data_IF_872281505605
#
_entry.id   IF_872281505605
#
_cell.length_a   1.000
_cell.length_b   1.000
_cell.length_c   1.000
_cell.angle_alpha   90.00
_cell.angle_beta   90.00
_cell.angle_gamma   90.00
#
_symmetry.space_group_name_H-M   'P 1'
#
loop_
_entity.id
_entity.type
_entity.pdbx_description
1 polymer ?
#
# COMPACT_ATOMS: atom_id res chain seq x y z
N UNK A 1 0.82 -2.26 -6.36
CA UNK A 1 -0.81 -2.80 -6.25
C UNK A 1 -1.60 -1.40 -6.48
N UNK A 2 -2.20 -1.62 -6.98
CA UNK A 2 -3.09 -0.60 -7.74
C UNK A 2 -4.48 -0.82 -7.53
N UNK A 3 -5.46 -0.33 -7.41
CA UNK A 3 -6.83 -0.17 -7.49
C UNK A 3 -7.30 0.72 -8.73
N UNK A 4 -6.60 0.30 -9.71
CA UNK A 4 -6.12 0.92 -11.47
C UNK A 4 -6.61 0.06 -12.26
N UNK A 5 -7.41 0.25 -13.58
CA UNK A 5 -7.05 -0.91 -14.22
C UNK A 5 -5.86 -1.32 -14.98
N UNK A 6 -5.57 -2.32 -15.61
CA UNK A 6 -3.87 -2.65 -16.40
C UNK A 6 -3.59 -1.76 -17.45
N UNK A 7 -4.87 -1.16 -18.25
CA UNK A 7 -4.42 -0.22 -19.40
C UNK A 7 -4.39 1.24 -19.26
N UNK A 8 -4.67 1.61 -17.97
CA UNK A 8 -4.19 2.99 -17.60
C UNK A 8 -2.70 2.76 -16.59
N UNK A 9 -2.54 1.61 -15.88
CA UNK A 9 -1.43 1.63 -14.89
C UNK A 9 -0.56 0.35 -15.16
N UNK A 10 -0.34 0.45 -16.42
CA UNK A 10 0.52 -0.34 -17.41
C UNK A 10 1.52 0.88 -17.87
N UNK A 11 0.74 1.82 -18.26
CA UNK A 11 1.19 3.33 -18.83
C UNK A 11 1.80 3.74 -18.26
N UNK A 12 1.77 4.15 -17.15
CA UNK A 12 2.73 4.73 -16.11
C UNK A 12 3.56 3.85 -15.72
N UNK A 13 3.35 2.78 -15.18
CA UNK A 13 4.72 1.73 -14.89
C UNK A 13 5.11 1.74 -15.87
N UNK A 14 5.34 1.49 -17.11
CA UNK A 14 5.69 0.63 -17.82
C UNK A 14 6.91 2.19 -18.25
N UNK A 15 6.32 3.41 -18.35
CA UNK A 15 7.16 4.89 -18.31
C UNK A 15 8.16 4.84 -17.18
N UNK A 16 7.78 4.88 -15.99
CA UNK A 16 8.64 5.16 -14.65
C UNK A 16 9.75 3.18 -14.62
N UNK A 17 9.24 2.39 -15.17
CA UNK A 17 10.19 1.41 -15.34
C UNK A 17 9.87 0.06 -16.55
N UNK A 18 11.20 1.19 -18.08
CA UNK A 18 10.27 0.40 -19.45
C UNK A 18 11.48 -0.77 -19.57
N UNK A 19 12.14 -1.22 -18.54
CA UNK A 19 12.91 -2.63 -18.43
C UNK A 19 12.19 -3.66 -17.97
N UNK A 20 11.28 -3.30 -16.66
CA UNK A 20 10.60 -3.71 -16.36
C UNK A 20 11.27 -4.42 -15.39
N UNK A 21 12.22 -3.90 -14.76
CA UNK A 21 13.15 -4.62 -13.54
C UNK A 21 13.15 -3.53 -12.40
N UNK A 22 12.19 -2.62 -11.64
CA UNK A 22 12.27 -2.36 -10.38
C UNK A 22 10.77 -2.85 -9.95
N UNK A 23 9.91 -2.88 -10.64
CA UNK A 23 9.03 -3.74 -10.22
C UNK A 23 8.53 -5.20 -10.82
N UNK A 24 8.73 -5.95 -9.59
CA UNK A 24 8.50 -7.73 -9.75
C UNK A 24 7.11 -7.88 -10.33
N UNK A 25 6.66 -7.74 -9.78
CA UNK A 25 4.97 -8.43 -10.28
C UNK A 25 4.20 -6.83 -9.82
N UNK A 26 2.83 -7.12 -11.18
CA UNK A 26 1.89 -5.68 -10.97
C UNK A 26 0.65 -6.26 -10.64
N UNK A 27 -0.26 -5.65 -9.51
CA UNK A 27 -1.31 -6.34 -8.82
C UNK A 27 -2.29 -4.86 -9.80
N UNK A 28 -3.66 -5.40 -10.04
CA UNK A 28 -4.53 -4.32 -10.48
C UNK A 28 -6.06 -4.55 -9.60
N UNK A 29 -7.08 -3.52 -9.94
CA UNK A 29 -7.97 -3.35 -10.21
C UNK A 29 -8.67 -5.28 -9.72
N UNK A 30 -8.53 -6.07 -10.61
CA UNK A 30 -9.23 -7.12 -10.15
C UNK A 30 -8.83 -8.49 -9.34
N UNK A 31 -7.69 -7.51 -8.84
CA UNK A 31 -7.02 -8.05 -7.41
C UNK A 31 -7.39 -7.81 -6.24
N UNK A 32 -8.29 -6.65 -6.50
CA UNK A 32 -8.56 -6.33 -5.28
C UNK A 32 -10.02 -6.91 -4.62
N UNK A 33 -10.49 -6.61 -3.37
CA UNK A 33 -11.63 -7.20 -3.10
C UNK A 33 -11.99 -6.09 -3.41
N UNK A 34 -13.58 -6.00 -3.95
CA UNK A 34 -14.42 -4.88 -4.11
C UNK A 34 -15.50 -5.00 -3.25
N UNK A 35 -15.50 -4.04 -2.15
CA UNK A 35 -17.16 -4.27 -1.16
C UNK A 35 -18.33 -3.98 -1.40
N UNK A 36 -19.16 -3.64 -0.49
CA UNK A 36 -20.45 -3.63 -1.09
C UNK A 36 -20.73 -1.98 -1.68
N UNK A 37 -19.36 -1.31 -0.74
CA UNK A 37 -19.91 0.37 -1.25
C UNK A 37 -19.30 0.55 -1.74
N UNK A 38 -18.39 -0.35 -2.60
CA UNK A 38 -17.78 0.21 -4.18
C UNK A 38 -16.35 0.52 -3.94
N UNK A 39 -15.56 0.40 -2.63
CA UNK A 39 -14.19 0.44 -2.41
C UNK A 39 -13.58 -1.04 -2.49
N UNK A 40 -12.44 -0.62 -3.08
CA UNK A 40 -11.31 -1.44 -3.43
C UNK A 40 -10.60 -1.78 -2.15
N UNK A 41 -10.29 -2.86 -1.91
CA UNK A 41 -9.57 -3.21 -0.78
C UNK A 41 -8.12 -4.27 -1.21
N UNK A 42 -6.98 -3.52 -0.61
CA UNK A 42 -5.45 -4.70 -1.17
C UNK A 42 -5.56 -5.58 -0.44
N UNK A 43 -6.05 -6.66 -0.59
CA UNK A 43 -6.05 -7.43 0.60
C UNK A 43 -4.34 -8.77 0.33
N UNK A 44 -3.89 -8.14 1.44
CA UNK A 44 -2.34 -8.52 1.34
C UNK A 44 -2.03 -10.32 1.28
N UNK A 45 -3.49 -11.07 1.75
CA UNK A 45 -3.46 -12.54 1.76
C UNK A 45 -3.23 -13.17 1.08
N UNK A 46 -3.62 -12.42 -0.56
CA UNK A 46 -3.89 -13.05 -2.27
C UNK A 46 -2.19 -12.76 -2.41
N UNK A 47 -1.28 -12.49 -1.61
CA UNK A 47 0.60 -12.67 -2.34
C UNK A 47 0.66 -13.78 -1.85
N UNK A 48 0.37 -14.29 -0.97
CA UNK A 48 1.03 -16.14 -0.36
C UNK A 48 2.37 -15.51 0.32
N UNK A 49 2.61 -14.70 1.01
CA UNK A 49 3.60 -13.93 2.07
C UNK A 49 3.59 -14.33 3.39
N UNK A 50 4.55 -14.12 4.29
CA UNK A 50 4.41 -13.88 5.51
C UNK A 50 3.86 -12.48 5.82
N UNK A 51 2.64 -12.14 6.61
CA UNK A 51 2.79 -10.54 6.34
C UNK A 51 3.51 -9.86 7.65
N UNK A 52 4.30 -10.76 8.55
CA UNK A 52 5.55 -10.17 9.34
C UNK A 52 6.27 -9.29 8.15
N UNK A 53 6.91 -9.74 6.79
CA UNK A 53 7.44 -9.34 5.48
C UNK A 53 6.28 -8.47 4.85
N UNK A 54 5.46 -8.13 5.23
CA UNK A 54 4.85 -7.24 4.24
C UNK A 54 4.52 -5.69 4.06
N UNK A 55 4.65 -4.61 3.80
CA UNK A 55 3.39 -3.51 3.58
C UNK A 55 3.03 -2.91 2.41
N UNK A 56 1.84 -2.44 2.82
CA UNK A 56 1.23 -1.18 1.85
C UNK A 56 1.27 0.32 2.07
N UNK A 57 2.16 0.59 1.16
CA UNK A 57 2.07 2.00 1.20
C UNK A 57 0.42 2.73 0.81
N UNK A 58 0.09 3.70 0.94
CA UNK A 58 -1.12 3.58 -0.01
C UNK A 58 -1.59 5.03 1.00
N UNK A 59 -2.72 5.94 0.18
CA UNK A 59 -2.66 7.12 0.40
C UNK A 59 -4.78 6.73 0.88
N UNK A 60 -5.11 6.17 0.69
CA UNK A 60 -6.31 5.61 0.73
C UNK A 60 -6.27 4.25 1.63
N UNK A 61 -6.43 5.24 3.05
CA UNK A 61 -6.39 3.79 4.15
C UNK A 61 -7.38 2.91 4.42
N UNK A 62 -8.80 2.49 3.96
CA UNK A 62 -9.36 1.91 3.22
C UNK A 62 -9.18 0.53 2.44
N UNK A 63 -7.83 1.18 1.37
CA UNK A 63 -6.90 -0.09 0.83
C UNK A 63 -6.42 -1.16 1.69
N UNK A 64 -5.77 -0.54 2.95
CA UNK A 64 -5.05 -1.80 4.06
C UNK A 64 -6.23 -2.13 5.21
N UNK A 65 -7.54 -1.71 5.07
CA UNK A 65 -8.55 -1.90 6.21
C UNK A 65 -8.43 -3.74 6.13
N UNK A 66 -7.73 -4.74 5.88
CA UNK A 66 -8.24 -5.72 6.27
C UNK A 66 -6.80 -6.20 7.15
N UNK A 67 -5.76 -5.49 6.77
CA UNK A 67 -4.39 -5.42 7.39
C UNK A 67 -3.62 -4.02 8.15
N UNK A 68 -4.72 -3.61 8.84
CA UNK A 68 -4.32 -2.00 9.32
C UNK A 68 -2.53 -2.13 9.57
N UNK A 69 -1.97 -3.22 10.50
CA UNK A 69 -0.83 -3.15 10.63
C UNK A 69 0.69 -3.29 10.00
N UNK A 70 -0.29 -3.71 8.45
CA UNK A 70 0.61 -3.47 7.20
C UNK A 70 0.95 -2.58 6.52
N UNK A 71 -0.17 -1.78 7.40
CA UNK A 71 -0.31 -0.15 6.16
C UNK A 71 0.54 1.29 6.60
N UNK A 72 0.79 1.38 6.07
CA UNK A 72 2.07 2.66 5.81
C UNK A 72 1.26 4.16 5.16
N UNK A 73 0.44 5.18 5.76
CA UNK A 73 -0.34 5.96 5.60
C UNK A 73 0.83 7.11 4.61
N UNK A 74 0.33 7.43 3.51
CA UNK A 74 0.98 8.71 2.91
C UNK A 74 0.28 9.57 2.42
N UNK A 75 0.75 10.53 1.65
CA UNK A 75 -0.19 11.84 1.25
C UNK A 75 -0.33 11.68 0.07
N UNK A 76 -1.42 12.02 -0.59
CA UNK A 76 -1.66 11.95 -1.86
C UNK A 76 -1.01 12.70 -2.94
N UNK A 77 -0.67 12.45 -3.73
CA UNK A 77 0.29 12.77 -4.69
C UNK A 77 -0.94 13.92 -6.21
N UNK A 78 -0.52 15.29 -5.90
CA UNK A 78 -1.59 16.20 -6.72
C UNK A 78 -0.28 16.52 -7.78
N UNK A 79 -0.43 16.14 -9.22
CA UNK A 79 0.48 16.77 -10.11
C UNK A 79 0.56 18.55 -10.01
N UNK A 80 1.80 18.65 -10.09
CA UNK A 80 2.07 19.90 -9.94
C UNK A 80 2.75 20.00 -8.54
N UNK A 81 2.35 19.23 -7.67
CA UNK A 81 2.32 20.06 -6.05
C UNK A 81 4.28 19.82 -6.00
N UNK A 82 4.75 20.67 -5.10
CA UNK A 82 5.97 19.51 -4.65
C UNK A 82 5.89 18.62 -3.61
N UNK A 83 5.71 17.46 -3.69
CA UNK A 83 5.79 16.32 -2.80
C UNK A 83 6.98 15.62 -2.50
N UNK A 84 7.74 15.09 -1.57
CA UNK A 84 8.42 14.80 -0.69
C UNK A 84 7.70 13.50 -0.14
N UNK A 85 6.95 12.79 -0.42
CA UNK A 85 6.34 12.14 1.22
C UNK A 85 7.39 10.21 0.78
N UNK A 86 7.32 10.03 -0.54
CA UNK A 86 7.87 8.71 -0.53
C UNK A 86 9.27 8.76 0.00
N UNK A 87 9.91 10.39 -0.50
CA UNK A 87 11.82 10.31 -0.14
C UNK A 87 11.92 10.72 1.23
N UNK A 88 10.71 11.17 2.43
CA UNK A 88 10.65 11.00 3.65
C UNK A 88 10.31 9.85 3.91
N UNK A 89 10.12 8.79 3.50
CA UNK A 89 9.81 6.99 4.21
C UNK A 89 10.95 6.53 3.57
N UNK A 90 11.62 7.02 2.91
CA UNK A 90 13.18 6.32 2.11
C UNK A 90 14.03 5.48 3.84
N UNK A 91 13.70 6.35 5.04
CA UNK A 91 14.78 6.00 6.30
C UNK A 91 14.00 4.82 7.06
N UNK A 92 12.46 5.20 7.39
CA UNK A 92 12.07 4.33 7.68
C UNK A 92 11.66 3.05 7.03
N UNK A 93 11.88 2.86 5.71
CA UNK A 93 11.67 1.53 4.76
C UNK A 93 12.84 0.98 5.30
N UNK A 94 13.95 1.77 5.21
CA UNK A 94 15.33 1.15 5.31
C UNK A 94 15.72 -0.13 6.62
N UNK A 95 14.84 0.26 7.71
CA UNK A 95 14.69 -0.23 8.80
C UNK A 95 13.73 -1.54 8.78
N UNK A 96 12.93 -1.66 7.99
CA UNK A 96 11.94 -2.82 8.32
C UNK A 96 12.85 -4.18 7.73
N UNK A 97 13.90 -4.30 7.08
CA UNK A 97 14.63 -5.23 6.90
C UNK A 97 14.98 -6.20 7.96
N UNK A 98 15.49 -5.26 8.95
CA UNK A 98 15.95 -5.48 10.19
C UNK A 98 14.97 -5.51 10.95
N UNK A 99 13.61 -5.93 11.03
CA UNK A 99 12.83 -6.28 12.13
C UNK A 99 12.18 -7.75 11.71
N UNK A 100 11.94 -8.38 12.80
CA UNK A 100 11.41 -9.59 12.53
C UNK A 100 9.89 -9.59 11.97
N UNK A 101 9.20 -8.56 12.78
CA UNK A 101 7.79 -8.19 12.03
C UNK A 101 7.64 -7.35 11.71
N UNK A 102 7.13 -6.67 10.95
CA UNK A 102 6.96 -5.39 10.42
C UNK A 102 6.27 -4.60 10.91
N UNK A 103 5.33 -5.50 11.19
CA UNK A 103 3.27 -4.99 11.98
C UNK A 103 4.04 -4.23 13.47
N UNK A 104 4.68 -4.95 14.16
CA UNK A 104 5.60 -4.25 15.35
C UNK A 104 6.06 -2.95 15.01
N UNK A 105 6.92 -2.21 14.36
CA UNK A 105 7.05 -1.42 14.33
C UNK A 105 6.44 -0.03 13.41
N UNK A 106 5.29 -0.98 12.54
CA UNK A 106 4.26 0.09 12.05
C UNK A 106 3.15 0.23 13.32
N UNK A 107 3.51 -0.43 13.57
CA UNK A 107 2.08 0.16 15.42
C UNK A 107 2.39 1.14 16.00
N UNK A 108 4.02 0.71 16.33
CA UNK A 108 4.21 2.05 17.07
C UNK A 108 4.33 3.30 16.49
N UNK A 109 4.77 3.15 15.19
CA UNK A 109 4.85 4.23 14.25
C UNK A 109 3.79 5.41 14.04
N UNK A 110 2.75 4.59 13.15
CA UNK A 110 1.70 5.03 12.78
C UNK A 110 0.10 5.04 13.59
N UNK A 111 0.47 4.14 14.51
CA UNK A 111 -0.81 3.83 15.52
C UNK A 111 -2.61 3.71 14.86
N UNK A 112 -2.42 3.44 14.20
CA UNK A 112 -3.72 3.44 12.84
C UNK A 112 -4.91 2.36 13.54
N UNK A 113 -4.58 1.38 14.43
CA UNK A 113 -5.47 1.02 15.16
C UNK A 113 -6.04 1.46 16.48
N UNK A 114 -5.35 2.44 16.67
CA UNK A 114 -6.29 4.12 17.49
C UNK A 114 -6.88 4.80 16.92
N UNK A 115 -6.69 4.87 15.47
CA UNK A 115 -8.09 5.63 14.90
C UNK A 115 -9.48 5.20 14.62
N UNK A 116 -9.99 4.27 15.24
CA UNK A 116 -11.21 3.73 15.29
C UNK A 116 -11.22 2.82 13.99
N UNK A 117 -12.59 2.49 13.99
CA UNK A 117 -13.34 1.71 13.44
C UNK A 117 -13.33 2.18 11.79
N UNK A 118 -12.14 2.40 10.51
CA UNK A 118 -12.61 2.35 9.70
C UNK A 118 -14.19 2.26 9.86
N UNK A 119 -15.00 2.64 8.79
CA UNK A 119 -15.84 1.92 8.29
C UNK A 119 -16.20 0.72 7.35
N UNK A 120 -15.83 -0.42 8.00
CA UNK A 120 -15.27 -1.50 7.85
C UNK A 120 -16.50 -1.83 6.69
N UNK A 121 -15.88 -2.07 5.29
CA UNK A 121 -16.84 -2.01 4.35
C UNK A 121 -17.34 -3.66 4.44
N UNK A 122 -18.30 -3.87 5.28
CA UNK A 122 -18.68 -5.34 5.42
C UNK A 122 -20.12 -5.21 4.43
#
# INVERSE_FOLDING_TARGET
>A
FTASHSCYADVVLDYLDPERQLFQHRLYREHCYESDKGMYIKDLRIINRPLSDMVLIDNAAYSYSFQLENGIPILPYYEGSNDFELKALESYLAKLPGCKDVRELNKKTFKLHHYGKFDSPE
#
